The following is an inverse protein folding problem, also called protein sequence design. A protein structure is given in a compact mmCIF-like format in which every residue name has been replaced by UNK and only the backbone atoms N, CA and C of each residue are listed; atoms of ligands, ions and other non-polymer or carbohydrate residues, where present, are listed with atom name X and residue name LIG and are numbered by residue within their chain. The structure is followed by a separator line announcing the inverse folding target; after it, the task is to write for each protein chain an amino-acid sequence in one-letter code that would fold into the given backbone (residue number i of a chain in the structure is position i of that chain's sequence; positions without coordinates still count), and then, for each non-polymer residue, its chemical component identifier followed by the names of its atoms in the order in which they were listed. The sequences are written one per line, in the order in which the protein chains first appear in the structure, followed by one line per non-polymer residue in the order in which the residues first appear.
data_IF_635582626656
#
_entry.id   IF_635582626656
#
_cell.length_a   1.000
_cell.length_b   1.000
_cell.length_c   1.000
_cell.angle_alpha   90.00
_cell.angle_beta   90.00
_cell.angle_gamma   90.00
#
_symmetry.space_group_name_H-M   'P 1'
#
loop_
_entity.id
_entity.type
_entity.pdbx_description
1 polymer ?
#
# COMPACT_ATOMS: atom_id res chain seq x y z
N UNK A 1 -17.75 -4.27 7.64
CA UNK A 1 -16.31 -3.02 8.13
C UNK A 1 -15.94 -2.00 6.78
N UNK A 2 -15.79 -1.06 7.52
CA UNK A 2 -15.77 0.39 6.04
C UNK A 2 -13.80 0.22 6.26
N UNK A 3 -13.48 0.46 5.33
CA UNK A 3 -12.13 0.76 4.20
C UNK A 3 -11.24 1.36 5.56
N UNK A 4 -11.53 2.42 6.66
CA UNK A 4 -10.56 3.05 7.16
C UNK A 4 -10.85 2.36 8.46
N UNK A 5 -12.09 1.53 8.45
CA UNK A 5 -11.75 0.85 10.21
C UNK A 5 -10.64 -0.51 10.09
N UNK A 6 -10.58 -0.99 9.08
CA UNK A 6 -9.40 -2.20 7.98
C UNK A 6 -8.07 -1.96 8.62
N UNK A 7 -8.20 -0.26 7.74
CA UNK A 7 -6.93 0.44 8.15
C UNK A 7 -6.60 0.94 9.55
N UNK A 8 -7.54 1.21 10.27
CA UNK A 8 -6.86 1.64 11.93
C UNK A 8 -6.72 0.47 12.69
N UNK A 9 -7.75 -0.71 12.50
CA UNK A 9 -7.02 -1.85 12.84
C UNK A 9 -5.88 -2.48 12.63
N UNK A 10 -5.51 -2.57 11.56
CA UNK A 10 -3.97 -3.46 11.38
C UNK A 10 -2.84 -1.83 11.42
N UNK A 11 -3.16 -0.67 11.50
CA UNK A 11 -2.22 0.00 11.96
C UNK A 11 -1.89 -0.37 13.57
N UNK A 12 -3.11 -0.45 14.39
CA UNK A 12 -3.38 -0.84 15.95
C UNK A 12 -2.49 -2.34 15.79
N UNK A 13 -2.56 -2.94 15.30
CA UNK A 13 -1.52 -4.20 15.23
C UNK A 13 -0.73 -3.93 15.30
N UNK A 14 0.01 -3.08 14.44
CA UNK A 14 1.47 -3.14 14.16
C UNK A 14 2.42 -1.76 14.92
N UNK A 15 1.29 -0.99 15.89
CA UNK A 15 1.86 0.33 16.32
C UNK A 15 3.20 -0.36 17.55
N UNK A 16 2.67 -1.84 18.36
CA UNK A 16 3.24 -1.95 19.63
C UNK A 16 5.03 -2.55 19.04
N UNK A 17 4.99 -2.87 17.81
CA UNK A 17 5.83 -3.58 17.29
C UNK A 17 6.51 -2.75 16.13
N UNK A 18 6.66 -1.68 16.20
CA UNK A 18 7.46 -0.48 15.56
C UNK A 18 7.97 0.29 17.00
N UNK A 19 9.09 0.34 17.14
CA UNK A 19 9.62 1.25 18.21
C UNK A 19 10.92 2.08 17.90
N UNK A 20 10.35 3.17 17.16
CA UNK A 20 11.58 4.32 16.39
C UNK A 20 11.12 5.36 16.44
N UNK A 21 11.93 6.26 17.17
CA UNK A 21 12.25 7.59 17.20
C UNK A 21 11.84 8.63 16.33
N UNK A 22 11.90 8.46 14.93
CA UNK A 22 11.31 9.27 13.77
C UNK A 22 9.76 9.06 13.30
N UNK A 23 9.09 7.68 14.08
CA UNK A 23 8.19 7.27 13.40
C UNK A 23 6.85 7.13 14.66
N UNK A 24 5.94 8.17 14.82
CA UNK A 24 4.81 8.32 15.12
C UNK A 24 3.88 7.90 14.77
N UNK A 25 3.28 7.70 15.86
CA UNK A 25 1.53 6.68 15.79
C UNK A 25 0.77 7.96 16.41
N UNK A 26 -0.76 7.91 15.91
CA UNK A 26 -1.74 8.13 16.74
C UNK A 26 -2.14 7.65 17.93
N UNK A 27 -2.40 8.44 19.42
CA UNK A 27 -3.01 9.83 19.77
C UNK A 27 -1.20 10.59 19.61
N UNK A 28 -0.33 10.00 19.59
CA UNK A 28 1.15 10.44 20.13
C UNK A 28 1.81 11.23 19.05
N UNK A 29 1.69 11.86 17.70
CA UNK A 29 1.64 12.62 17.15
C UNK A 29 2.01 14.04 17.75
N UNK A 30 3.11 14.77 17.21
CA UNK A 30 3.44 15.76 18.08
C UNK A 30 2.99 17.25 17.60
N UNK A 31 1.82 17.97 18.14
CA UNK A 31 1.17 18.67 17.14
C UNK A 31 1.68 19.67 16.28
N UNK A 32 3.31 19.96 16.90
CA UNK A 32 3.87 21.12 16.01
C UNK A 32 4.63 20.04 14.80
N UNK A 33 4.87 19.04 14.69
CA UNK A 33 5.47 18.64 13.62
C UNK A 33 3.94 18.28 12.57
N UNK A 34 3.07 17.99 12.88
CA UNK A 34 1.58 17.60 12.21
C UNK A 34 1.10 19.05 11.59
N UNK A 35 1.15 19.94 12.34
CA UNK A 35 1.25 21.01 11.58
C UNK A 35 2.60 22.07 9.80
N UNK A 36 3.29 21.43 10.37
CA UNK A 36 4.74 21.50 9.40
C UNK A 36 3.99 20.52 8.38
N UNK A 37 3.62 18.93 8.63
CA UNK A 37 3.11 18.38 7.37
C UNK A 37 1.99 18.90 6.69
N UNK A 38 0.89 19.49 7.56
CA UNK A 38 -0.53 19.69 6.85
C UNK A 38 0.22 21.04 5.77
N UNK A 39 1.12 21.89 6.33
CA UNK A 39 1.71 23.26 5.41
C UNK A 39 2.62 22.50 4.48
N UNK A 40 3.12 21.75 4.64
CA UNK A 40 4.25 21.29 3.52
C UNK A 40 3.61 20.13 2.38
N UNK A 41 3.01 19.41 2.96
CA UNK A 41 2.64 18.48 1.43
C UNK A 41 1.51 17.26 2.13
N UNK A 42 0.80 17.88 3.10
CA UNK A 42 -0.34 16.67 3.03
C UNK A 42 -1.45 18.22 3.63
N UNK A 43 -1.89 19.38 3.17
CA UNK A 43 -2.96 19.91 3.37
C UNK A 43 -4.27 19.25 3.41
N UNK A 44 -4.90 19.57 4.36
CA UNK A 44 -6.44 19.42 4.89
C UNK A 44 -6.93 18.23 5.19
N UNK A 45 -5.62 17.29 5.96
CA UNK A 45 -5.87 16.51 6.83
C UNK A 45 -6.19 16.83 7.89
N UNK A 46 -7.18 16.55 8.76
CA UNK A 46 -7.53 16.28 9.99
C UNK A 46 -6.49 15.50 10.98
N UNK A 47 -6.52 15.70 12.52
CA UNK A 47 -5.54 15.51 13.43
C UNK A 47 -5.86 13.53 13.80
N UNK A 48 -7.54 13.23 13.28
CA UNK A 48 -7.54 12.40 13.57
C UNK A 48 -7.81 11.05 12.13
N UNK A 49 -7.58 12.10 11.33
CA UNK A 49 -7.14 11.09 9.83
C UNK A 49 -5.64 10.79 10.16
N UNK A 50 -4.74 11.09 10.63
CA UNK A 50 -3.68 11.09 10.79
C UNK A 50 -3.66 9.94 11.77
N UNK A 51 -2.80 8.92 11.25
CA UNK A 51 -2.17 7.19 11.78
C UNK A 51 -1.09 7.11 12.11
N UNK A 52 -0.30 7.54 11.34
CA UNK A 52 1.27 7.47 11.13
C UNK A 52 1.94 8.64 10.36
N UNK A 53 2.97 9.26 11.45
CA UNK A 53 4.36 9.98 10.59
C UNK A 53 5.38 9.46 10.76
N UNK A 54 5.96 9.61 10.05
CA UNK A 54 7.63 9.40 9.38
C UNK A 54 8.42 10.51 9.25
N UNK A 55 9.04 11.25 10.17
CA UNK A 55 10.27 12.09 9.80
C UNK A 55 11.27 11.80 9.64
N UNK A 56 11.36 13.09 8.29
CA UNK A 56 12.82 12.17 7.60
C UNK A 56 13.47 13.58 7.46
N UNK A 57 13.32 14.49 8.55
CA UNK A 57 14.22 15.77 8.46
C UNK A 57 15.49 15.62 9.57
N UNK A 58 16.42 16.57 8.84
CA UNK A 58 18.19 16.86 10.17
C UNK A 58 17.53 17.15 11.57
N UNK A 59 16.71 18.50 11.43
CA UNK A 59 16.41 18.74 12.39
C UNK A 59 14.84 18.32 12.95
N UNK A 60 14.40 17.21 12.54
CA UNK A 60 13.23 16.53 13.40
C UNK A 60 11.79 17.79 12.91
N UNK A 61 11.39 18.74 11.97
CA UNK A 61 10.48 19.41 11.56
C UNK A 61 9.38 18.61 10.88
N UNK A 62 9.94 17.47 10.50
CA UNK A 62 8.56 16.69 9.37
C UNK A 62 8.18 17.14 8.50
N UNK A 63 8.97 18.40 7.73
CA UNK A 63 8.43 18.87 6.58
C UNK A 63 9.17 17.75 5.21
N UNK A 64 9.77 16.94 5.38
CA UNK A 64 10.33 15.99 4.59
C UNK A 64 9.84 14.62 5.47
N UNK A 65 9.37 13.11 4.90
CA UNK A 65 8.82 12.08 5.23
C UNK A 65 7.67 11.37 4.93
N UNK A 66 7.08 11.32 5.47
CA UNK A 66 5.42 10.63 5.02
C UNK A 66 4.28 10.68 6.14
N UNK A 67 3.02 10.50 5.37
CA UNK A 67 2.08 10.80 6.60
C UNK A 67 1.12 9.32 6.03
N UNK A 68 0.49 8.58 6.67
CA UNK A 68 -0.10 7.62 6.94
C UNK A 68 -1.83 8.38 7.42
N UNK A 69 -2.65 7.97 6.39
CA UNK A 69 -3.99 8.23 7.10
C UNK A 69 -4.79 7.11 6.96
N UNK A 70 -6.47 7.23 7.52
CA UNK A 70 -7.26 6.27 7.46
C UNK A 70 -7.73 6.26 5.80
N UNK A 71 -7.21 6.85 4.96
CA UNK A 71 -7.40 7.00 2.87
C UNK A 71 -6.17 6.42 2.72
N UNK A 72 -4.92 7.27 2.96
CA UNK A 72 -4.34 7.51 1.63
C UNK A 72 -3.14 7.41 2.17
N UNK A 73 -1.95 6.92 1.23
CA UNK A 73 -0.37 7.46 2.30
C UNK A 73 -0.05 8.62 1.27
N UNK A 74 0.94 9.72 2.35
CA UNK A 74 1.74 10.39 1.61
C UNK A 74 3.21 10.39 2.18
N UNK A 75 3.89 11.15 0.73
CA UNK A 75 5.26 11.24 1.04
C UNK A 75 5.88 12.57 0.46
N UNK A 76 6.85 13.15 0.88
CA UNK A 76 7.61 14.25 0.61
C UNK A 76 8.65 14.19 1.08
N UNK A 77 9.77 13.91 -0.88
CA UNK A 77 11.04 13.78 -0.52
C UNK A 77 11.33 15.10 -0.21
N UNK A 78 13.15 15.24 -0.18
CA UNK A 78 13.71 16.60 -0.52
C UNK A 78 13.58 16.73 -1.65
N UNK A 79 13.33 18.42 -1.83
CA UNK A 79 13.38 18.54 -3.53
C UNK A 79 12.66 18.00 -4.37
N UNK A 80 11.50 17.21 -4.00
CA UNK A 80 10.77 16.33 -4.98
C UNK A 80 9.47 17.15 -4.68
N UNK A 81 8.44 16.34 -5.91
CA UNK A 81 6.82 16.79 -5.45
C UNK A 81 6.54 15.88 -4.58
N UNK A 82 5.20 16.23 -3.41
CA UNK A 82 4.71 15.30 -3.02
C UNK A 82 4.09 14.48 -3.50
N UNK A 83 4.12 12.71 -3.27
CA UNK A 83 3.26 11.99 -4.04
C UNK A 83 2.36 11.08 -2.98
N UNK A 84 1.06 10.95 -3.66
CA UNK A 84 0.03 10.41 -2.63
C UNK A 84 -0.51 8.79 -3.30
N UNK A 85 -1.05 7.75 -2.61
CA UNK A 85 -1.68 6.54 -2.73
C UNK A 85 -2.92 6.58 -2.46
N UNK A 86 -3.80 6.27 -2.76
CA UNK A 86 -4.71 5.68 -1.88
C UNK A 86 -4.14 4.65 -1.64
N UNK A 87 -4.91 3.59 -0.80
CA UNK A 87 -4.42 2.33 -0.48
C UNK A 87 -5.02 1.40 -1.34
N UNK A 88 -6.36 1.58 -2.11
CA UNK A 88 -7.14 0.90 -3.06
C UNK A 88 -6.11 0.77 -4.41
N UNK A 89 -4.92 1.44 -4.29
CA UNK A 89 -4.43 1.51 -5.66
C UNK A 89 -3.46 0.67 -5.46
N UNK A 90 -2.93 0.67 -3.88
CA UNK A 90 -1.44 0.59 -3.72
C UNK A 90 -1.53 -1.32 -4.19
N UNK A 91 -1.03 -1.81 -5.02
CA UNK A 91 -0.44 -3.28 -5.74
C UNK A 91 0.88 -4.06 -4.54
N UNK A 92 1.89 -3.29 -4.67
CA UNK A 92 2.62 -3.26 -3.84
C UNK A 92 3.42 -2.80 -2.93
N UNK A 93 4.19 -2.80 -1.74
CA UNK A 93 4.49 -2.23 -1.39
C UNK A 93 5.91 -2.66 -0.65
N UNK A 94 7.15 -2.32 -1.19
CA UNK A 94 8.84 -3.41 -0.83
C UNK A 94 9.53 -1.89 0.07
N UNK A 95 10.35 -2.52 0.81
CA UNK A 95 11.39 -1.69 1.53
C UNK A 95 12.98 -2.16 1.12
N UNK A 96 13.47 -1.46 0.50
CA UNK A 96 15.14 -1.46 -0.30
C UNK A 96 15.90 -0.86 0.83
N UNK A 97 16.43 -1.42 2.13
CA UNK A 97 17.48 -1.36 2.81
C UNK A 97 18.84 -0.80 1.68
N UNK A 98 19.54 -0.01 2.16
CA UNK A 98 20.79 0.48 1.30
C UNK A 98 21.33 1.47 1.95
N UNK A 99 22.36 2.37 1.39
CA UNK A 99 23.27 3.23 1.48
C UNK A 99 21.92 4.53 1.86
N UNK A 100 21.55 4.55 0.80
CA UNK A 100 19.69 5.51 0.98
C UNK A 100 18.88 4.60 1.23
N UNK A 101 17.81 4.21 1.76
CA UNK A 101 16.93 3.25 2.50
C UNK A 101 15.65 3.66 1.63
N UNK A 102 14.81 2.80 0.41
CA UNK A 102 13.84 3.10 0.22
C UNK A 102 12.57 2.54 0.87
N UNK A 103 11.65 3.05 1.01
CA UNK A 103 9.82 2.46 0.33
C UNK A 103 9.34 2.76 -1.00
N UNK A 104 9.30 1.72 -1.29
CA UNK A 104 8.61 1.19 -2.83
C UNK A 104 7.52 1.09 -3.00
N UNK A 105 6.74 1.48 -3.51
CA UNK A 105 4.89 1.70 -3.12
C UNK A 105 5.18 1.88 -5.28
N UNK A 106 4.13 0.64 -5.68
CA UNK A 106 4.16 0.43 -7.05
C UNK A 106 5.03 0.28 -8.23
N UNK A 107 6.37 0.11 -7.57
CA UNK A 107 7.42 0.17 -8.33
C UNK A 107 8.17 1.71 -8.27
N UNK A 108 7.49 2.90 -7.68
CA UNK A 108 7.83 4.61 -7.83
C UNK A 108 8.57 4.20 -6.11
N UNK A 109 10.06 4.75 -6.07
CA UNK A 109 10.65 5.35 -4.80
C UNK A 109 9.44 6.67 -3.97
N UNK A 110 8.93 5.99 -3.65
CA UNK A 110 7.71 6.92 -2.96
C UNK A 110 8.33 7.23 -1.40
N UNK A 111 9.49 6.90 -0.55
CA UNK A 111 10.05 7.81 0.57
C UNK A 111 11.26 7.15 0.77
N UNK A 112 12.22 7.93 0.16
CA UNK A 112 13.68 7.67 0.80
C UNK A 112 13.52 8.20 2.00
N UNK A 113 14.52 7.54 2.92
CA UNK A 113 14.68 7.29 4.26
C UNK A 113 16.26 7.00 5.09
N UNK A 114 16.67 8.03 6.08
CA UNK A 114 17.80 7.64 6.07
C UNK A 114 18.35 7.39 7.53
N UNK A 115 16.73 7.71 8.83
CA UNK A 115 16.42 8.37 10.00
C UNK A 115 16.13 6.67 10.49
N UNK A 116 14.68 7.05 10.34
CA UNK A 116 14.09 5.43 10.76
C UNK A 116 14.85 4.54 10.29
N UNK A 117 14.84 3.46 11.45
CA UNK A 117 15.59 2.20 11.16
C UNK A 117 15.20 1.33 10.47
N UNK A 118 15.89 0.47 9.98
CA UNK A 118 15.72 -0.39 8.96
C UNK A 118 14.49 -1.74 9.13
N UNK A 119 14.93 -2.21 10.80
CA UNK A 119 13.69 -2.74 11.60
C UNK A 119 12.13 -2.10 11.13
N UNK A 120 12.14 -1.04 11.71
CA UNK A 120 10.91 -0.33 11.69
C UNK A 120 10.50 -0.01 10.55
N UNK A 121 11.25 0.24 9.41
CA UNK A 121 10.52 0.00 8.20
C UNK A 121 10.32 -1.37 7.48
N UNK A 122 10.89 -1.74 7.53
CA UNK A 122 10.62 -3.47 7.52
C UNK A 122 9.65 -3.45 7.99
N UNK A 123 8.83 -3.29 9.54
CA UNK A 123 7.60 -4.09 10.10
C UNK A 123 6.69 -3.13 9.73
N UNK A 124 6.98 -1.47 9.41
CA UNK A 124 5.87 -0.66 8.50
C UNK A 124 5.87 -1.18 7.27
N UNK A 125 6.57 -1.70 6.72
CA UNK A 125 6.07 -2.23 5.23
C UNK A 125 5.11 -3.63 5.04
N UNK A 126 5.33 -4.57 5.89
CA UNK A 126 4.88 -5.47 6.66
C UNK A 126 2.98 -5.13 6.70
N UNK A 127 3.20 -3.99 7.59
CA UNK A 127 1.60 -3.57 7.78
C UNK A 127 0.86 -3.20 6.45
N UNK A 128 1.91 -2.16 5.58
CA UNK A 128 1.31 -1.89 4.47
C UNK A 128 0.56 -2.70 3.47
N UNK A 129 1.75 -3.71 3.70
CA UNK A 129 0.82 -5.58 2.59
C UNK A 129 0.07 -5.67 3.33
N UNK A 130 0.26 -5.67 4.28
CA UNK A 130 -1.66 -6.46 4.92
C UNK A 130 -2.75 -5.79 5.04
N UNK A 131 -2.35 -4.21 4.57
CA UNK A 131 -3.16 -3.33 4.53
C UNK A 131 -3.98 -3.70 2.95
N UNK A 132 -2.83 -4.08 1.84
CA UNK A 132 -2.97 -3.99 0.63
C UNK A 132 -3.48 -5.37 0.47
N UNK A 133 -3.61 -6.62 1.00
CA UNK A 133 -3.91 -7.66 1.38
C UNK A 133 -5.47 -8.17 1.52
N UNK A 134 -5.84 -7.32 2.64
CA UNK A 134 -6.96 -6.93 3.38
C UNK A 134 -8.22 -6.05 1.95
N UNK A 135 -7.28 -5.34 0.73
CA UNK A 135 -8.09 -4.76 -0.09
C UNK A 135 -7.89 -5.38 -1.51
N UNK A 136 -7.00 -6.66 -2.10
CA UNK A 136 -7.08 -7.52 -3.24
C UNK A 136 -8.60 -7.87 -2.81
N UNK A 137 -9.34 -7.52 -3.86
CA UNK A 137 -10.41 -8.00 -4.02
C UNK A 137 -9.89 -10.00 -4.17
N UNK A 138 -10.42 -11.14 -3.73
CA UNK A 138 -10.74 -11.97 -3.33
C UNK A 138 -9.89 -12.21 -4.69
N UNK A 139 -8.67 -12.46 -5.01
CA UNK A 139 -8.14 -12.97 -6.47
C UNK A 139 -8.82 -14.67 -6.84
N UNK A 140 -10.19 -14.42 -7.64
CA UNK A 140 -10.55 -15.06 -8.81
C UNK A 140 -8.59 -15.76 -8.88
N UNK A 141 -8.16 -16.57 -8.82
CA UNK A 141 -6.72 -16.70 -9.03
C UNK A 141 -7.75 -17.00 -10.93
N UNK A 142 -6.77 -16.26 -11.75
CA UNK A 142 -6.46 -16.29 -13.04
C UNK A 142 -6.07 -17.89 -12.96
N UNK A 143 -6.91 -18.87 -13.53
CA UNK A 143 -6.60 -20.00 -13.75
C UNK A 143 -5.50 -20.11 -14.74
N UNK A 144 -4.32 -20.93 -15.07
CA UNK A 144 -3.83 -20.65 -15.60
C UNK A 144 -4.19 -20.90 -17.17
N UNK A 145 -3.86 -20.72 -18.57
CA UNK A 145 -5.03 -20.60 -19.72
C UNK A 145 -4.97 -21.92 -19.83
N UNK A 146 -4.06 -22.83 -19.47
CA UNK A 146 -4.33 -24.29 -19.78
C UNK A 146 -5.74 -24.76 -18.55
N UNK A 147 -5.88 -24.19 -17.10
CA UNK A 147 -6.90 -24.56 -16.60
C UNK A 147 -7.91 -24.04 -16.70
N UNK A 148 -8.18 -22.96 -17.25
CA UNK A 148 -9.17 -22.24 -17.74
C UNK A 148 -9.72 -23.08 -18.95
N UNK A 149 -9.00 -23.69 -19.89
CA UNK A 149 -9.55 -24.44 -20.73
C UNK A 149 -9.78 -25.85 -20.58
N UNK A 150 -9.47 -26.29 -19.59
CA UNK A 150 -9.76 -27.67 -19.25
C UNK A 150 -11.79 -27.40 -18.98
N UNK A 151 -11.46 -26.66 -17.91
CA UNK A 151 -12.97 -26.25 -17.22
C UNK A 151 -13.93 -26.05 -18.67
N UNK A 152 -13.14 -25.01 -19.64
CA UNK A 152 -14.09 -24.52 -20.73
C UNK A 152 -14.38 -25.83 -21.26
N UNK A 153 -13.73 -26.90 -21.55
CA UNK A 153 -14.11 -27.74 -22.10
C UNK A 153 -15.35 -28.76 -21.08
N UNK A 154 -15.16 -28.82 -19.70
CA UNK A 154 -16.04 -29.16 -19.13
C UNK A 154 -17.80 -29.00 -19.12
N UNK A 155 -17.54 -27.77 -18.97
CA UNK A 155 -18.67 -27.08 -19.44
C UNK A 155 -19.82 -27.14 -21.11
N UNK A 156 -18.21 -27.28 -21.96
CA UNK A 156 -19.23 -27.54 -23.18
C UNK A 156 -19.29 -29.09 -23.29
N UNK A 157 -18.82 -30.38 -22.61
CA UNK A 157 -19.18 -31.18 -22.05
C UNK A 157 -20.83 -31.61 -21.77
N UNK A 158 -20.95 -30.66 -20.47
CA UNK A 158 -21.74 -30.82 -19.25
C UNK A 158 -23.38 -30.46 -20.64
N UNK A 159 -23.13 -29.90 -21.62
CA UNK A 159 -23.50 -28.53 -22.52
C UNK A 159 -24.30 -27.40 -21.71
N UNK A 160 -23.68 -26.43 -20.59
CA UNK A 160 -23.95 -25.58 -20.52
C UNK A 160 -23.09 -24.51 -21.30
N UNK A 161 -22.58 -24.56 -22.14
CA UNK A 161 -22.49 -23.63 -23.55
C UNK A 161 -22.37 -24.20 -24.84
N UNK A 162 -23.10 -23.47 -25.70
CA UNK A 162 -23.14 -23.76 -27.09
C UNK A 162 -21.46 -23.82 -27.76
N UNK A 163 -21.38 -24.13 -28.80
CA UNK A 163 -20.21 -24.74 -29.43
C UNK A 163 -19.95 -23.27 -30.19
N UNK A 164 -20.35 -22.11 -30.69
CA UNK A 164 -20.03 -20.92 -30.51
C UNK A 164 -19.49 -20.31 -29.04
N UNK A 165 -20.25 -20.02 -28.56
CA UNK A 165 -19.93 -19.71 -27.25
C UNK A 165 -18.30 -20.45 -26.60
N UNK A 166 -18.25 -22.02 -26.78
CA UNK A 166 -17.39 -22.81 -26.34
C UNK A 166 -15.71 -22.10 -27.49
N UNK A 167 -15.66 -21.97 -28.95
CA UNK A 167 -14.87 -21.52 -29.67
C UNK A 167 -14.50 -20.11 -29.95
N UNK A 168 -15.76 -19.40 -29.31
CA UNK A 168 -14.83 -17.57 -28.82
C UNK A 168 -13.87 -17.57 -27.58
N UNK A 169 -14.91 -18.66 -26.60
CA UNK A 169 -13.93 -18.21 -25.35
C UNK A 169 -12.78 -18.98 -25.29
N UNK A 170 -12.80 -20.25 -26.22
CA UNK A 170 -11.32 -21.00 -26.63
C UNK A 170 -10.32 -20.58 -26.95
N UNK A 171 -10.52 -19.52 -28.37
CA UNK A 171 -9.84 -18.57 -28.85
C UNK A 171 -9.03 -17.76 -28.07
N UNK A 172 -9.53 -17.21 -27.32
CA UNK A 172 -9.19 -15.78 -26.15
C UNK A 172 -8.20 -16.51 -25.08
N UNK A 173 -8.53 -17.55 -24.81
CA UNK A 173 -7.66 -18.56 -24.27
C UNK A 173 -6.15 -18.95 -24.98
N UNK A 174 -6.31 -19.72 -25.99
CA UNK A 174 -5.15 -20.11 -27.05
C UNK A 174 -4.22 -18.95 -26.98
N UNK A 175 -4.54 -17.86 -27.27
CA UNK A 175 -3.83 -16.64 -27.58
C UNK A 175 -2.74 -16.06 -26.66
N UNK A 176 -3.11 -16.73 -25.24
CA UNK A 176 -2.45 -16.62 -23.98
C UNK A 176 -1.64 -17.57 -23.20
N UNK A 177 -1.26 -18.77 -24.02
CA UNK A 177 -0.42 -19.77 -24.28
C UNK A 177 0.44 -19.20 -24.61
#
# INVERSE_FOLDING_TARGET
MGDQEIIRDIVKKYKGKINDKYIYFHPDIPFKKFKNVQKSYAKGIGAGEALILIDNTTFGSAKDGALFTDRAIYAHNMMSPMQKFSYRDIRNAVFMPGLTSNLVINGVKFLETNFASQPAMTILTQMINEIIDAFKEPKTEEKSPAEALKELKTLYEQGLLTEFEYENKRKKYIDLL
#
